data_IF_175839805738
#
_entry.id   IF_175839805738
#
_cell.length_a   1.000
_cell.length_b   1.000
_cell.length_c   1.000
_cell.angle_alpha   90.00
_cell.angle_beta   90.00
_cell.angle_gamma   90.00
#
_symmetry.space_group_name_H-M   'P 1'
#
loop_
_entity.id
_entity.type
_entity.pdbx_description
1 polymer ?
#
# COMPACT_ATOMS: atom_id res chain seq x y z
N UNK A 1 9.82 17.32 -1.66
CA UNK A 1 10.15 16.23 -2.59
C UNK A 1 8.75 15.53 -2.84
N UNK A 2 8.24 15.28 -4.17
CA UNK A 2 7.18 14.31 -4.51
C UNK A 2 7.88 12.79 -4.96
N UNK A 3 8.14 12.00 -3.93
CA UNK A 3 9.00 11.18 -4.39
C UNK A 3 8.14 9.58 -4.59
N UNK A 4 7.77 8.49 -4.98
CA UNK A 4 7.09 7.67 -5.20
C UNK A 4 8.23 6.79 -3.53
N UNK A 5 7.44 6.04 -2.58
CA UNK A 5 8.14 5.64 -1.99
C UNK A 5 9.04 4.61 -2.16
N UNK A 6 8.85 4.18 -3.38
CA UNK A 6 9.85 2.83 -3.99
C UNK A 6 11.43 3.87 -4.54
N UNK A 7 11.54 4.93 -4.52
CA UNK A 7 13.02 5.98 -5.11
C UNK A 7 12.97 6.23 -3.69
N UNK A 8 12.30 6.38 -2.78
CA UNK A 8 13.02 7.42 -1.07
C UNK A 8 13.69 5.46 -0.64
N UNK A 9 13.32 4.75 -0.75
CA UNK A 9 13.42 3.56 -0.12
C UNK A 9 14.80 2.43 -0.44
N UNK A 10 15.02 2.87 -1.94
CA UNK A 10 15.56 1.95 -2.90
C UNK A 10 17.21 2.40 -2.63
N UNK A 11 17.24 3.86 -2.07
CA UNK A 11 18.16 4.77 -2.24
C UNK A 11 19.46 4.61 -0.70
N UNK A 12 17.93 4.82 0.05
CA UNK A 12 18.40 5.27 1.25
C UNK A 12 18.34 3.90 2.85
N UNK A 13 17.36 2.91 2.23
CA UNK A 13 17.23 1.40 3.06
C UNK A 13 17.44 0.31 2.59
N UNK A 14 17.84 -0.81 3.67
CA UNK A 14 17.95 -2.09 2.98
C UNK A 14 17.19 -2.78 2.26
N UNK A 15 17.18 -3.61 1.60
CA UNK A 15 16.13 -4.07 0.36
C UNK A 15 16.66 -5.74 1.09
N UNK A 16 15.34 -5.71 2.15
CA UNK A 16 14.80 -6.92 2.98
C UNK A 16 13.82 -6.73 3.41
N UNK A 17 13.23 -8.05 3.92
CA UNK A 17 12.03 -8.02 5.02
C UNK A 17 12.56 -7.09 6.39
N UNK A 18 12.92 -6.34 6.41
CA UNK A 18 13.57 -5.81 7.60
C UNK A 18 12.19 -5.38 9.38
N UNK A 19 13.03 -5.24 10.32
CA UNK A 19 11.82 -5.08 11.19
C UNK A 19 11.19 -3.51 11.01
N UNK A 20 12.09 -2.64 10.58
CA UNK A 20 11.27 -1.35 10.30
C UNK A 20 11.68 -0.98 9.12
N UNK A 21 10.67 -1.19 8.12
CA UNK A 21 10.72 -1.16 6.74
C UNK A 21 10.49 0.79 6.16
N UNK A 22 9.37 1.25 6.96
CA UNK A 22 9.51 3.17 7.35
C UNK A 22 10.82 3.60 7.74
N UNK A 23 11.27 4.77 6.55
CA UNK A 23 11.90 5.17 7.05
C UNK A 23 11.82 6.19 8.37
N UNK A 24 10.51 6.86 7.97
CA UNK A 24 9.96 8.00 8.72
C UNK A 24 9.65 7.31 10.09
N UNK A 25 8.92 6.46 10.24
CA UNK A 25 8.46 5.79 11.70
C UNK A 25 8.95 5.01 11.60
N UNK A 26 9.25 4.23 13.38
CA UNK A 26 9.66 2.92 13.65
C UNK A 26 8.40 2.29 13.57
N UNK A 27 7.69 2.26 12.83
CA UNK A 27 6.71 0.65 12.53
C UNK A 27 7.41 -0.72 12.43
N UNK A 28 7.36 -1.23 13.89
CA UNK A 28 7.79 -2.62 13.77
C UNK A 28 7.14 -3.55 12.98
N UNK A 29 7.10 -3.94 12.08
CA UNK A 29 6.64 -5.05 11.04
C UNK A 29 6.43 -6.60 11.74
N UNK A 30 7.40 -6.79 12.91
CA UNK A 30 7.25 -7.91 13.80
C UNK A 30 6.25 -8.06 14.73
N UNK A 31 5.98 -6.80 14.91
CA UNK A 31 5.35 -6.75 16.35
C UNK A 31 3.40 -7.13 15.71
N UNK A 32 3.25 -8.51 15.60
CA UNK A 32 2.30 -8.95 14.91
C UNK A 32 0.65 -8.38 16.25
N UNK A 33 0.99 -8.07 17.71
CA UNK A 33 0.05 -7.64 18.43
C UNK A 33 -0.49 -6.54 18.29
N UNK A 34 0.12 -5.28 18.05
CA UNK A 34 0.15 -3.84 18.03
C UNK A 34 -0.24 -3.58 16.34
N UNK A 35 0.26 -4.25 15.18
CA UNK A 35 0.56 -3.88 13.86
C UNK A 35 -0.97 -3.58 13.72
N UNK A 36 -1.97 -4.18 13.88
CA UNK A 36 -3.07 -3.01 13.16
C UNK A 36 -3.93 -2.62 14.38
N UNK A 37 -3.47 -2.84 15.68
CA UNK A 37 -4.26 -1.61 17.09
C UNK A 37 -3.36 -0.10 17.23
N UNK A 38 -2.17 0.12 16.88
CA UNK A 38 -1.56 1.25 16.89
C UNK A 38 -1.52 1.87 15.85
N UNK A 39 -2.05 3.35 15.86
CA UNK A 39 -2.00 3.92 14.91
C UNK A 39 -1.12 4.79 14.98
N UNK A 40 -0.57 5.30 15.90
CA UNK A 40 0.17 6.43 16.04
C UNK A 40 1.83 5.74 16.33
N UNK A 41 2.92 5.39 15.26
CA UNK A 41 4.09 4.91 15.27
C UNK A 41 4.91 6.34 15.59
N UNK A 42 6.22 6.03 16.02
CA UNK A 42 6.90 6.90 17.13
C UNK A 42 7.79 7.07 15.81
N UNK A 43 8.42 8.86 15.59
CA UNK A 43 8.77 9.02 14.32
C UNK A 43 10.21 8.25 14.66
N UNK A 44 11.34 8.19 13.54
CA UNK A 44 12.44 8.24 13.04
C UNK A 44 13.08 9.43 13.85
N UNK A 45 13.95 9.22 15.29
CA UNK A 45 14.70 10.43 15.34
C UNK A 45 15.90 10.76 14.59
N UNK A 46 16.75 9.67 14.43
CA UNK A 46 18.39 9.57 13.93
C UNK A 46 17.91 8.68 12.28
N UNK A 47 18.68 9.57 11.60
CA UNK A 47 18.88 8.74 9.78
C UNK A 47 20.42 8.21 9.71
N UNK A 48 21.00 8.09 11.10
CA UNK A 48 22.12 7.61 10.94
C UNK A 48 22.38 6.33 10.31
N UNK A 49 23.02 5.97 9.18
CA UNK A 49 23.73 5.06 8.33
C UNK A 49 23.88 3.89 9.64
N UNK A 50 23.36 2.65 9.30
CA UNK A 50 23.01 1.26 9.87
C UNK A 50 22.44 1.22 11.02
N UNK A 51 21.74 2.29 11.25
CA UNK A 51 20.27 2.34 11.99
C UNK A 51 19.16 2.11 11.71
N UNK A 52 18.33 0.67 12.11
CA UNK A 52 16.68 0.72 12.03
C UNK A 52 16.40 0.92 10.29
N UNK A 53 17.17 0.08 9.30
CA UNK A 53 17.21 -0.16 8.41
C UNK A 53 17.52 0.92 7.12
N UNK A 54 18.00 2.20 7.71
CA UNK A 54 19.17 2.83 7.23
C UNK A 54 20.51 2.76 6.42
N UNK A 55 20.21 2.58 5.50
CA UNK A 55 22.00 2.29 4.89
C UNK A 55 22.92 3.30 4.38
N UNK A 56 21.46 4.41 3.78
CA UNK A 56 22.64 5.82 3.34
C UNK A 56 21.76 6.64 4.19
N UNK A 57 22.93 7.97 3.97
CA UNK A 57 22.86 9.33 4.48
C UNK A 57 21.32 10.02 3.27
N UNK A 58 20.15 10.64 3.96
CA UNK A 58 18.61 10.57 2.91
C UNK A 58 19.62 11.73 2.38
N UNK A 59 18.69 11.17 0.76
CA UNK A 59 19.20 12.38 0.01
C UNK A 59 18.24 12.94 0.73
N UNK A 60 17.32 13.06 0.88
CA UNK A 60 16.04 14.47 1.15
C UNK A 60 15.58 14.19 2.41
N UNK A 61 16.01 15.12 2.97
CA UNK A 61 15.22 15.39 4.57
C UNK A 61 13.93 14.62 4.67
N UNK A 62 13.54 13.85 5.85
CA UNK A 62 12.33 13.44 6.08
C UNK A 62 11.35 14.49 6.25
N UNK A 63 11.32 15.54 6.43
CA UNK A 63 10.43 16.45 6.52
C UNK A 63 10.09 17.33 5.77
N UNK A 64 11.06 17.34 4.79
CA UNK A 64 10.61 16.85 3.31
C UNK A 64 10.04 16.53 2.27
N UNK A 65 9.72 15.38 2.57
CA UNK A 65 9.59 14.17 2.19
C UNK A 65 7.68 14.14 2.17
N UNK A 66 7.14 14.81 0.72
CA UNK A 66 5.80 14.24 1.03
C UNK A 66 5.26 13.09 0.13
N UNK A 67 4.58 12.33 0.82
CA UNK A 67 3.96 10.90 0.32
C UNK A 67 2.82 11.40 -0.29
N UNK A 68 2.57 11.34 -2.00
CA UNK A 68 0.97 11.36 -2.39
C UNK A 68 -0.11 10.59 -1.86
N UNK A 69 -0.93 10.73 -2.10
CA UNK A 69 -2.46 10.10 -1.01
C UNK A 69 -2.27 9.13 -2.50
N UNK A 70 -2.66 9.28 -2.93
CA UNK A 70 -2.85 8.67 -4.57
C UNK A 70 -1.93 7.03 -4.29
N UNK A 71 -0.64 7.31 -4.85
CA UNK A 71 0.43 6.16 -4.89
C UNK A 71 -0.26 4.89 -3.86
N UNK A 72 -0.44 6.00 -2.42
CA UNK A 72 -0.79 4.62 -1.45
C UNK A 72 -2.07 4.31 -1.74
N UNK A 73 -3.48 4.71 -2.19
CA UNK A 73 -4.39 4.44 -2.55
C UNK A 73 -4.32 3.26 -3.62
N UNK A 74 -3.58 3.47 -4.44
CA UNK A 74 -3.12 2.89 -5.65
C UNK A 74 -2.32 1.13 -5.43
N UNK A 75 -1.46 1.49 -4.19
CA UNK A 75 -0.92 0.18 -3.63
C UNK A 75 -1.88 -1.17 -2.94
N UNK A 76 -2.32 0.12 -1.95
CA UNK A 76 -3.21 -0.78 -1.12
C UNK A 76 -4.98 -1.84 -1.68
N UNK A 77 -5.16 -0.68 -2.62
CA UNK A 77 -6.17 -1.35 -3.89
C UNK A 77 -5.74 -2.68 -4.39
N UNK A 78 -4.31 -2.63 -5.05
CA UNK A 78 -3.68 -3.44 -5.70
C UNK A 78 -3.74 -4.45 -5.25
N UNK A 79 -2.93 -4.54 -3.67
CA UNK A 79 -3.17 -5.50 -2.90
C UNK A 79 -4.29 -6.04 -2.48
N UNK A 80 -5.36 -5.52 -2.28
CA UNK A 80 -7.01 -5.95 -2.17
C UNK A 80 -7.49 -6.41 -2.82
N UNK A 81 -7.57 -6.20 -4.33
CA UNK A 81 -7.88 -6.92 -4.93
C UNK A 81 -7.22 -8.30 -5.46
N UNK A 82 -5.61 -8.37 -4.89
CA UNK A 82 -5.19 -9.47 -5.18
C UNK A 82 -5.56 -10.24 -4.55
N UNK A 83 -6.15 -9.99 -3.17
CA UNK A 83 -6.29 -10.74 -2.36
C UNK A 83 -7.75 -11.49 -2.04
N UNK A 84 -8.49 -11.03 -2.95
CA UNK A 84 -9.90 -11.09 -3.16
C UNK A 84 -9.40 -13.01 -4.11
N UNK A 85 -10.85 -13.20 -4.44
CA UNK A 85 -11.57 -14.69 -4.70
C UNK A 85 -11.38 -14.14 -6.01
N UNK A 86 -10.90 -15.21 -7.32
CA UNK A 86 -10.43 -14.53 -8.37
C UNK A 86 -12.11 -15.15 -9.28
N UNK A 87 -12.36 -16.33 -8.60
CA UNK A 87 -13.99 -16.78 -9.28
C UNK A 87 -15.43 -15.79 -8.48
N UNK A 88 -14.86 -14.86 -7.97
CA UNK A 88 -16.18 -14.27 -6.97
C UNK A 88 -16.86 -13.45 -7.59
N UNK A 89 -18.29 -13.35 -7.49
CA UNK A 89 -19.06 -12.48 -7.48
C UNK A 89 -18.41 -10.76 -8.10
N UNK A 90 -17.09 -10.14 -7.15
CA UNK A 90 -17.12 -9.10 -7.12
C UNK A 90 -16.15 -9.15 -8.93
N UNK A 91 -15.87 -10.04 -9.11
CA UNK A 91 -14.60 -10.34 -10.62
C UNK A 91 -15.71 -9.92 -11.40
N UNK A 92 -16.59 -10.51 -11.77
CA UNK A 92 -17.40 -10.60 -12.76
C UNK A 92 -18.45 -9.40 -12.99
N UNK A 93 -18.32 -8.69 -11.42
CA UNK A 93 -18.75 -7.25 -11.54
C UNK A 93 -18.07 -6.10 -11.83
N UNK A 94 -16.93 -6.05 -11.52
CA UNK A 94 -15.58 -5.38 -12.21
C UNK A 94 -15.27 -5.06 -13.41
N UNK A 95 -15.19 -6.76 -13.92
CA UNK A 95 -14.84 -7.20 -15.66
C UNK A 95 -15.98 -6.76 -16.53
N UNK A 96 -17.39 -6.57 -16.29
CA UNK A 96 -18.37 -5.54 -16.64
C UNK A 96 -18.63 -3.98 -16.39
N UNK A 97 -18.38 -3.96 -15.33
CA UNK A 97 -17.84 -2.15 -14.99
C UNK A 97 -17.02 -1.65 -15.57
N UNK A 98 -15.72 -2.14 -16.00
CA UNK A 98 -14.63 -1.61 -16.25
C UNK A 98 -14.05 -2.71 -17.84
N UNK A 99 -14.83 -2.90 -18.96
CA UNK A 99 -14.47 -3.30 -19.61
C UNK A 99 -13.57 -2.78 -20.63
N UNK A 100 -12.85 -2.37 -20.54
CA UNK A 100 -11.76 -1.28 -20.85
C UNK A 100 -10.40 -2.03 -20.33
N UNK A 101 -10.62 -2.42 -19.33
CA UNK A 101 -9.24 -3.18 -18.31
C UNK A 101 -9.07 -4.64 -18.86
N UNK A 102 -8.15 -5.43 -19.44
CA UNK A 102 -8.16 -6.38 -19.40
C UNK A 102 -8.02 -7.76 -17.98
N UNK A 103 -8.50 -8.69 -18.12
CA UNK A 103 -8.51 -9.88 -17.35
C UNK A 103 -7.55 -9.66 -16.36
N UNK A 104 -5.87 -9.68 -17.40
CA UNK A 104 -4.85 -9.50 -16.30
C UNK A 104 -4.75 -8.58 -15.34
N UNK A 105 -5.01 -7.43 -15.69
CA UNK A 105 -5.25 -6.16 -14.93
C UNK A 105 -6.20 -6.06 -14.01
N UNK A 106 -6.77 -6.83 -14.47
CA UNK A 106 -7.89 -6.74 -13.19
C UNK A 106 -7.65 -7.85 -12.13
N UNK A 107 -7.29 -8.82 -11.93
CA UNK A 107 -6.29 -10.16 -11.43
C UNK A 107 -5.21 -9.50 -10.57
N UNK A 108 -4.29 -8.91 -11.58
CA UNK A 108 -2.98 -7.70 -10.29
C UNK A 108 -3.70 -6.48 -9.72
N UNK A 109 -4.81 -6.02 -9.88
CA UNK A 109 -5.90 -4.98 -9.24
C UNK A 109 -4.79 -3.86 -9.78
N UNK A 110 -4.67 -3.76 -11.34
CA UNK A 110 -4.31 -2.87 -11.74
C UNK A 110 -5.57 -1.83 -12.26
N UNK A 111 -5.45 -0.78 -11.71
CA UNK A 111 -6.45 0.04 -12.12
C UNK A 111 -6.22 1.34 -11.93
N UNK A 112 -6.02 1.84 -13.01
CA UNK A 112 -5.34 3.62 -13.33
C UNK A 112 -6.30 4.90 -12.03
N UNK A 113 -6.84 5.54 -13.29
CA UNK A 113 -8.20 6.05 -12.31
C UNK A 113 -9.30 5.58 -12.02
N UNK A 114 -9.48 4.23 -12.36
CA UNK A 114 -10.98 3.24 -11.82
C UNK A 114 -10.84 3.37 -10.47
N UNK A 115 -9.94 3.51 -9.76
CA UNK A 115 -10.00 3.24 -7.87
C UNK A 115 -10.37 4.66 -7.68
N UNK A 116 -10.89 5.39 -7.66
CA UNK A 116 -11.47 6.25 -6.90
C UNK A 116 -12.85 6.15 -7.24
N UNK A 117 -13.60 5.61 -8.60
CA UNK A 117 -14.60 4.91 -8.41
C UNK A 117 -15.12 3.81 -7.94
N UNK A 118 -14.49 3.05 -8.11
CA UNK A 118 -14.78 1.70 -7.07
C UNK A 118 -14.90 1.70 -5.54
N UNK A 119 -13.67 2.82 -5.23
CA UNK A 119 -13.96 3.03 -3.57
C UNK A 119 -14.90 4.00 -3.01
N UNK A 120 -15.68 4.47 -4.07
CA UNK A 120 -16.74 5.05 -3.64
C UNK A 120 -18.49 4.31 -4.06
N UNK A 121 -18.23 3.17 -5.16
CA UNK A 121 -18.83 2.37 -5.38
C UNK A 121 -19.30 1.32 -4.36
N UNK A 122 -20.75 1.68 -3.96
CA UNK A 122 -21.23 0.87 -2.88
C UNK A 122 -21.73 -0.20 -3.34
N UNK A 123 -22.36 -0.37 -4.66
CA UNK A 123 -22.53 -1.80 -5.36
C UNK A 123 -21.52 -2.69 -5.23
N UNK A 124 -20.13 -1.98 -5.62
CA UNK A 124 -19.24 -3.13 -5.58
C UNK A 124 -19.02 -3.92 -4.02
N UNK A 125 -19.50 -3.02 -3.03
CA UNK A 125 -19.21 -4.01 -1.36
C UNK A 125 -20.09 -5.00 -1.68
N UNK A 126 -21.47 -4.98 -2.05
CA UNK A 126 -22.60 -5.15 -2.08
C UNK A 126 -21.96 -6.72 -3.24
N UNK A 127 -20.92 -6.84 -3.71
CA UNK A 127 -20.67 -8.50 -4.44
C UNK A 127 -19.44 -9.10 -3.95
N UNK A 128 -19.43 -8.73 -2.80
CA UNK A 128 -18.16 -9.46 -1.96
C UNK A 128 -18.90 -10.06 -1.11
N UNK A 129 -18.33 -11.53 -0.78
CA UNK A 129 -18.87 -12.07 0.23
C UNK A 129 -18.58 -11.96 1.63
N UNK A 130 -19.27 -12.69 2.46
CA UNK A 130 -18.98 -12.10 3.79
C UNK A 130 -17.36 -12.25 4.72
N UNK A 131 -16.35 -12.76 4.34
CA UNK A 131 -15.14 -12.96 4.46
C UNK A 131 -14.76 -11.64 3.73
N UNK A 132 -15.14 -11.64 2.47
CA UNK A 132 -14.08 -10.32 1.68
C UNK A 132 -14.39 -9.16 2.50
N UNK A 133 -15.61 -8.89 3.02
CA UNK A 133 -16.50 -7.60 3.51
C UNK A 133 -15.44 -7.67 5.03
N UNK A 134 -14.90 -8.44 5.43
CA UNK A 134 -14.66 -8.71 7.44
C UNK A 134 -12.96 -8.90 6.66
N UNK A 135 -12.14 -8.70 5.29
CA UNK A 135 -10.95 -8.82 5.54
C UNK A 135 -10.76 -7.05 5.62
#
# INVERSE_FOLDING_TARGET
>A
FWGDLKILSILDQQSAFTKFPCFLYLWDNRDRENHYVKVHWPATKSTEPGQKNIINKPLVEPSKIFLPPLHIKLGLMKQFVKALNKDGSYYAYLAKKFPAITDAKLKEGIFDDAIRTILRDGAFIVTMNVKEKAA
#
